data_IF_447060049676
#
_entry.id   IF_447060049676
#
_cell.length_a   1.000
_cell.length_b   1.000
_cell.length_c   1.000
_cell.angle_alpha   90.00
_cell.angle_beta   90.00
_cell.angle_gamma   90.00
#
_symmetry.space_group_name_H-M   'P 1'
#
loop_
_entity.id
_entity.type
_entity.pdbx_description
1 polymer ?
#
# COMPACT_ATOMS: atom_id res chain seq x y z
N UNK A 1 0.41 61.00 -29.34
CA UNK A 1 -0.50 60.88 -30.07
C UNK A 1 -1.16 60.41 -28.84
N UNK A 2 -2.84 61.60 -28.51
CA UNK A 2 -3.25 61.66 -27.39
C UNK A 2 -4.30 59.83 -27.53
N UNK A 3 -4.38 59.59 -26.60
CA UNK A 3 -5.70 58.37 -26.23
C UNK A 3 -6.82 58.94 -26.31
N UNK A 4 -7.89 58.74 -26.87
CA UNK A 4 -9.22 59.26 -27.14
C UNK A 4 -9.89 58.82 -26.26
N UNK A 5 -11.19 59.12 -26.16
CA UNK A 5 -12.09 58.32 -25.09
C UNK A 5 -12.76 57.61 -25.96
N UNK A 6 -12.85 57.76 -27.42
CA UNK A 6 -13.89 56.66 -28.49
C UNK A 6 -12.95 55.69 -28.46
N UNK A 7 -11.53 55.59 -28.51
CA UNK A 7 -10.27 54.39 -28.23
C UNK A 7 -10.54 53.93 -27.34
N UNK A 8 -10.76 54.42 -26.09
CA UNK A 8 -11.05 53.29 -24.66
C UNK A 8 -12.43 52.62 -24.82
N UNK A 9 -13.39 53.51 -25.56
CA UNK A 9 -15.02 52.53 -25.19
C UNK A 9 -14.72 51.17 -26.37
N UNK A 10 -13.83 51.91 -27.43
CA UNK A 10 -13.57 50.84 -28.57
C UNK A 10 -13.11 49.77 -27.78
N UNK A 11 -12.06 49.89 -27.09
CA UNK A 11 -11.07 48.97 -26.08
C UNK A 11 -11.87 48.15 -25.61
N UNK A 12 -13.07 48.94 -24.69
CA UNK A 12 -13.66 47.94 -23.47
C UNK A 12 -14.73 47.39 -24.39
N UNK A 13 -14.97 47.61 -26.02
CA UNK A 13 -16.10 46.91 -26.11
C UNK A 13 -15.10 45.54 -27.32
N UNK A 14 -14.04 45.26 -27.11
CA UNK A 14 -13.29 44.45 -27.64
C UNK A 14 -13.06 44.52 -29.37
N UNK A 15 -13.22 45.95 -29.65
CA UNK A 15 -13.08 45.69 -30.90
C UNK A 15 -11.62 46.39 -31.85
N UNK A 16 -10.97 46.67 -31.23
CA UNK A 16 -9.72 47.33 -31.32
C UNK A 16 -8.74 46.50 -32.29
N UNK A 17 -7.90 46.94 -33.30
CA UNK A 17 -7.03 46.60 -33.91
C UNK A 17 -5.86 46.45 -32.70
N UNK A 18 -4.91 45.07 -33.18
CA UNK A 18 -3.83 44.78 -32.15
C UNK A 18 -2.78 46.08 -31.88
N UNK A 19 -2.44 47.12 -32.93
CA UNK A 19 -1.64 48.19 -32.91
C UNK A 19 -2.90 48.90 -31.76
N UNK A 20 -3.55 49.08 -32.13
CA UNK A 20 -4.63 50.46 -31.26
C UNK A 20 -4.65 49.60 -30.13
N UNK A 21 -4.87 48.47 -29.69
CA UNK A 21 -5.05 47.87 -28.04
C UNK A 21 -3.71 47.82 -27.09
N UNK A 22 -2.75 47.61 -28.38
CA UNK A 22 -1.14 48.17 -27.41
C UNK A 22 -0.85 49.56 -27.24
N UNK A 23 -1.21 50.51 -27.98
CA UNK A 23 -1.50 51.73 -27.76
C UNK A 23 -2.02 51.97 -26.14
N UNK A 24 -3.27 51.70 -26.32
CA UNK A 24 -4.18 51.74 -24.46
C UNK A 24 -3.99 51.44 -23.84
N UNK A 25 -2.67 50.58 -23.83
CA UNK A 25 -2.55 49.35 -22.98
C UNK A 25 -0.80 50.22 -22.68
N UNK A 26 0.14 50.76 -23.61
CA UNK A 26 0.76 51.51 -22.69
C UNK A 26 0.62 53.04 -22.82
N UNK A 27 -0.64 53.26 -22.72
CA UNK A 27 -1.27 54.85 -22.07
C UNK A 27 -1.64 54.43 -20.81
N UNK A 28 -2.35 52.90 -20.54
CA UNK A 28 -2.58 52.80 -18.86
C UNK A 28 -1.61 52.02 -18.30
N UNK A 29 -0.23 51.90 -18.66
CA UNK A 29 0.58 51.58 -17.92
C UNK A 29 2.07 52.64 -17.82
N UNK A 30 1.42 53.92 -18.69
CA UNK A 30 2.30 55.46 -18.22
C UNK A 30 1.99 55.49 -17.35
N UNK A 31 3.09 55.47 -15.93
CA UNK A 31 3.03 56.14 -15.02
C UNK A 31 3.56 57.55 -14.47
N UNK A 32 3.66 57.87 -16.21
CA UNK A 32 3.81 60.06 -16.15
C UNK A 32 2.58 60.52 -15.78
N UNK A 33 1.85 59.95 -15.56
CA UNK A 33 0.40 60.45 -14.68
C UNK A 33 0.86 60.51 -13.37
N UNK A 34 2.15 60.99 -12.51
CA UNK A 34 2.50 61.46 -11.06
C UNK A 34 1.03 62.48 -10.78
N UNK A 35 -0.10 62.01 -11.17
CA UNK A 35 -0.80 62.31 -10.25
C UNK A 35 -0.59 61.86 -8.99
N UNK A 36 0.27 62.97 -8.25
CA UNK A 36 0.71 63.44 -6.73
C UNK A 36 -0.94 64.04 -6.44
N UNK A 37 -1.94 62.79 -5.56
CA UNK A 37 -2.60 63.13 -5.04
C UNK A 37 -2.32 63.48 -3.87
N UNK A 38 -1.44 64.53 -3.43
CA UNK A 38 -0.84 65.33 -2.55
C UNK A 38 -2.48 65.61 -1.65
N UNK A 39 -2.65 65.01 -0.71
CA UNK A 39 -3.63 64.85 0.53
C UNK A 39 -3.51 66.32 1.06
N UNK A 40 -4.52 67.49 0.52
CA UNK A 40 -4.22 68.54 1.53
C UNK A 40 -3.88 68.10 2.96
N UNK A 41 -2.66 69.15 3.80
CA UNK A 41 -2.15 68.92 4.59
C UNK A 41 -3.08 69.06 5.44
N UNK A 42 -4.36 69.95 5.60
CA UNK A 42 -4.83 70.07 6.72
C UNK A 42 -6.53 68.77 6.92
N UNK A 43 -6.09 67.89 6.48
CA UNK A 43 -7.29 66.95 5.88
C UNK A 43 -6.81 65.59 7.16
N UNK A 44 -7.83 65.82 7.91
CA UNK A 44 -7.98 64.99 9.05
C UNK A 44 -7.85 63.45 8.39
N UNK A 45 -6.97 62.28 8.09
CA UNK A 45 -6.80 61.31 7.14
C UNK A 45 -8.25 60.28 8.08
N UNK A 46 -8.21 60.07 9.88
CA UNK A 46 -9.02 59.31 10.30
C UNK A 46 -10.29 59.96 10.29
N UNK A 47 -10.56 60.99 10.26
CA UNK A 47 -12.03 61.44 10.20
C UNK A 47 -12.20 61.30 8.98
N UNK A 48 -11.97 61.86 7.78
CA UNK A 48 -12.41 61.25 6.20
C UNK A 48 -12.73 59.85 6.32
N UNK A 49 -11.81 59.03 6.74
CA UNK A 49 -12.00 57.48 6.89
C UNK A 49 -13.44 56.79 7.61
N UNK A 50 -13.34 57.57 8.90
CA UNK A 50 -14.50 57.18 9.60
C UNK A 50 -15.77 57.63 9.25
N UNK A 51 -15.98 59.04 7.92
CA UNK A 51 -16.88 59.45 7.48
C UNK A 51 -17.63 58.29 6.75
N UNK A 52 -16.16 57.95 5.49
CA UNK A 52 -16.39 56.95 4.67
C UNK A 52 -17.41 56.25 5.09
N UNK A 53 -16.70 55.37 5.98
CA UNK A 53 -16.84 53.84 6.39
C UNK A 53 -18.38 54.05 7.05
N UNK A 54 -18.54 55.21 7.99
CA UNK A 54 -20.21 55.22 8.30
C UNK A 54 -21.16 55.30 7.05
N UNK A 55 -20.95 55.80 6.25
CA UNK A 55 -21.78 56.17 5.10
C UNK A 55 -22.05 54.62 4.60
N UNK A 56 -20.96 53.71 4.13
CA UNK A 56 -20.50 52.79 3.66
C UNK A 56 -21.26 51.86 4.56
N UNK A 57 -21.38 51.73 5.14
CA UNK A 57 -21.68 50.58 6.83
C UNK A 57 -23.45 51.16 7.06
N UNK A 58 -23.76 52.53 6.54
CA UNK A 58 -25.19 52.41 6.67
C UNK A 58 -25.94 51.66 5.61
N UNK A 59 -25.24 52.00 4.35
CA UNK A 59 -25.59 51.13 3.20
C UNK A 59 -25.93 49.93 2.69
N UNK A 60 -24.92 48.90 3.48
CA UNK A 60 -24.86 47.51 3.68
C UNK A 60 -26.08 47.09 4.43
N UNK A 61 -26.80 46.05 3.75
CA UNK A 61 -27.68 45.37 4.39
C UNK A 61 -27.33 44.74 5.56
N UNK A 62 -28.04 44.82 6.53
CA UNK A 62 -27.51 44.89 8.53
C UNK A 62 -27.31 42.78 7.55
N UNK A 63 -25.96 42.27 8.18
CA UNK A 63 -26.10 40.88 7.81
C UNK A 63 -26.60 40.55 9.06
N UNK A 64 -27.95 40.39 9.49
CA UNK A 64 -28.41 39.69 10.75
C UNK A 64 -28.57 38.46 10.70
N UNK A 65 -27.67 37.53 10.35
CA UNK A 65 -27.39 35.82 10.39
C UNK A 65 -27.29 35.90 12.02
N UNK A 66 -28.64 35.54 12.42
CA UNK A 66 -28.83 34.42 13.74
C UNK A 66 -27.86 33.88 13.34
N UNK A 67 -26.80 33.74 14.01
CA UNK A 67 -26.13 32.65 14.27
C UNK A 67 -26.88 31.33 15.11
N UNK A 68 -27.45 30.62 14.62
CA UNK A 68 -27.85 29.70 15.12
C UNK A 68 -26.97 28.87 15.52
N UNK A 69 -26.75 28.51 16.91
CA UNK A 69 -25.67 28.07 17.47
C UNK A 69 -25.81 26.27 17.34
N UNK A 70 -25.43 25.65 16.05
CA UNK A 70 -25.52 24.21 15.57
C UNK A 70 -24.76 23.48 16.61
N UNK A 71 -24.59 23.90 17.82
CA UNK A 71 -23.36 23.21 18.66
C UNK A 71 -23.82 21.82 18.75
N UNK A 72 -25.26 21.71 18.96
CA UNK A 72 -26.26 20.29 19.32
C UNK A 72 -26.15 19.65 18.60
N UNK A 73 -25.99 19.97 17.05
CA UNK A 73 -26.31 18.93 16.02
C UNK A 73 -24.51 18.45 16.17
N UNK A 74 -23.65 18.91 15.69
CA UNK A 74 -22.48 18.62 16.09
C UNK A 74 -21.81 17.49 16.79
N UNK A 75 -22.25 17.81 18.07
CA UNK A 75 -21.85 16.87 18.75
C UNK A 75 -22.71 15.41 18.78
N UNK A 76 -24.12 15.33 18.21
CA UNK A 76 -24.23 14.19 17.61
C UNK A 76 -23.48 13.55 16.53
N UNK A 77 -23.22 14.26 15.76
CA UNK A 77 -22.15 13.71 14.51
C UNK A 77 -21.11 13.02 14.72
N UNK A 78 -20.31 13.87 16.34
CA UNK A 78 -19.26 13.52 16.95
C UNK A 78 -19.20 12.17 17.50
N UNK A 79 -20.18 12.25 18.54
CA UNK A 79 -21.24 11.08 18.82
C UNK A 79 -21.31 9.84 18.04
N UNK A 80 -21.95 9.72 16.92
CA UNK A 80 -21.91 9.23 15.51
C UNK A 80 -20.53 8.07 14.93
N UNK A 81 -19.71 9.63 14.56
CA UNK A 81 -18.27 8.80 14.10
C UNK A 81 -17.88 8.41 15.20
N UNK A 82 -17.48 8.60 16.46
CA UNK A 82 -16.87 7.60 17.27
C UNK A 82 -17.51 6.12 17.50
N UNK A 83 -18.63 5.91 17.43
CA UNK A 83 -18.88 4.34 17.70
C UNK A 83 -18.46 3.63 16.38
N UNK A 84 -18.64 4.65 14.96
CA UNK A 84 -18.46 3.80 13.46
C UNK A 84 -16.69 3.75 13.67
N UNK A 85 -15.74 4.56 14.34
CA UNK A 85 -14.38 4.32 14.27
C UNK A 85 -13.86 3.02 15.27
N UNK A 86 -14.76 2.77 16.47
CA UNK A 86 -14.32 1.82 17.66
C UNK A 86 -14.76 0.48 16.64
N UNK A 87 -16.38 0.47 15.86
CA UNK A 87 -16.85 -0.68 15.73
C UNK A 87 -15.89 -1.01 14.25
N UNK A 88 -15.06 -0.24 13.52
CA UNK A 88 -14.01 -0.51 12.14
C UNK A 88 -12.63 -1.16 12.73
N UNK A 89 -12.19 -0.30 14.21
CA UNK A 89 -11.09 -1.06 14.65
C UNK A 89 -10.96 -2.42 15.10
N UNK A 90 -12.52 -2.25 15.88
CA UNK A 90 -12.61 -3.96 16.29
C UNK A 90 -12.39 -5.18 15.42
N UNK A 91 -13.36 -4.68 14.04
CA UNK A 91 -13.33 -5.36 13.12
C UNK A 91 -12.31 -5.84 11.98
N UNK A 92 -11.15 -4.82 12.42
CA UNK A 92 -9.87 -5.15 11.90
C UNK A 92 -8.78 -5.96 12.59
N UNK A 93 -9.21 -5.58 13.88
CA UNK A 93 -8.58 -6.58 15.23
C UNK A 93 -9.15 -8.09 15.12
N UNK A 94 -10.28 -8.07 15.48
CA UNK A 94 -10.59 -9.50 14.77
C UNK A 94 -11.12 -9.94 13.45
N UNK A 95 -9.70 -9.76 12.68
CA UNK A 95 -9.74 -10.32 11.25
C UNK A 95 -8.24 -11.21 11.86
N UNK A 96 -8.17 -12.38 11.74
CA UNK A 96 -7.80 -13.49 12.50
C UNK A 96 -6.12 -13.07 11.42
N UNK A 97 -5.35 -12.46 12.91
CA UNK A 97 -3.59 -11.89 12.37
C UNK A 97 -3.59 -13.33 11.72
N UNK A 98 -3.47 -13.79 10.43
CA UNK A 98 -3.01 -14.82 9.92
C UNK A 98 -1.43 -14.84 10.04
N UNK A 99 -0.75 -15.00 11.00
CA UNK A 99 0.47 -15.20 11.03
C UNK A 99 1.48 -15.10 9.99
N UNK A 100 2.07 -13.93 9.84
CA UNK A 100 2.40 -13.46 8.55
C UNK A 100 3.46 -14.59 8.14
N UNK A 101 3.21 -14.57 6.70
CA UNK A 101 4.27 -15.49 6.23
C UNK A 101 5.71 -15.32 6.70
N UNK A 102 5.71 -16.95 7.07
CA UNK A 102 7.40 -16.97 7.51
C UNK A 102 8.16 -17.55 6.48
N UNK A 103 8.36 -16.03 6.03
CA UNK A 103 9.52 -16.46 4.71
C UNK A 103 10.70 -16.54 5.72
N UNK A 104 10.90 -18.37 6.33
CA UNK A 104 12.67 -18.86 6.87
C UNK A 104 13.40 -18.95 5.54
N UNK A 105 14.04 -18.44 4.66
CA UNK A 105 15.09 -18.49 4.42
C UNK A 105 16.18 -18.69 5.36
N UNK A 106 16.85 -20.17 5.41
CA UNK A 106 17.84 -20.91 5.84
C UNK A 106 18.89 -21.80 5.44
N UNK A 107 19.86 -20.50 4.91
CA UNK A 107 21.14 -20.94 4.09
C UNK A 107 21.87 -21.94 5.48
N UNK A 108 22.02 -23.12 5.88
CA UNK A 108 22.21 -23.78 6.85
C UNK A 108 23.35 -24.69 6.37
N UNK A 109 24.31 -24.42 7.49
CA UNK A 109 26.35 -25.04 6.87
C UNK A 109 25.37 -26.96 7.58
N UNK A 110 26.47 -27.44 6.68
CA UNK A 110 26.60 -29.09 6.32
C UNK A 110 26.23 -29.86 7.33
N UNK A 111 25.60 -29.91 8.92
CA UNK A 111 25.68 -30.82 9.61
C UNK A 111 24.21 -30.69 10.81
N UNK A 112 23.07 -29.85 10.68
CA UNK A 112 22.54 -30.06 11.48
C UNK A 112 21.05 -30.04 11.06
N UNK A 113 20.04 -30.74 10.98
CA UNK A 113 18.84 -30.66 10.64
C UNK A 113 17.85 -29.53 11.42
N UNK A 114 17.27 -28.85 10.44
CA UNK A 114 16.11 -27.78 11.34
C UNK A 114 15.04 -27.62 11.29
N UNK A 115 14.61 -27.82 11.96
CA UNK A 115 12.56 -27.91 12.36
C UNK A 115 12.26 -26.60 12.13
N UNK A 116 11.21 -26.69 11.53
CA UNK A 116 10.27 -24.99 11.14
C UNK A 116 8.76 -25.77 11.54
N UNK A 117 8.65 -25.27 12.52
CA UNK A 117 7.13 -25.16 13.03
C UNK A 117 6.52 -24.18 13.03
N UNK A 118 5.16 -24.49 12.15
CA UNK A 118 3.83 -24.20 11.71
C UNK A 118 2.91 -24.39 13.14
N UNK A 119 1.98 -23.31 12.63
CA UNK A 119 0.93 -23.78 13.44
C UNK A 119 0.07 -25.25 12.45
N UNK A 120 0.43 -25.51 11.89
CA UNK A 120 -0.42 -26.03 10.96
C UNK A 120 0.21 -27.93 10.45
N UNK A 121 1.92 -27.84 10.55
CA UNK A 121 2.87 -28.43 10.48
C UNK A 121 4.19 -28.56 10.87
N UNK A 122 4.62 -29.36 10.95
CA UNK A 122 5.79 -28.91 11.28
C UNK A 122 6.98 -29.95 10.04
N UNK A 123 7.86 -28.97 9.66
CA UNK A 123 8.98 -29.81 8.26
C UNK A 123 10.08 -29.78 8.95
N UNK A 124 11.03 -30.89 8.45
CA UNK A 124 12.52 -31.18 8.82
C UNK A 124 12.89 -31.07 7.97
N UNK A 125 14.03 -30.09 7.68
CA UNK A 125 14.80 -29.99 6.46
C UNK A 125 15.89 -31.01 6.71
N UNK A 126 16.85 -31.93 5.56
CA UNK A 126 17.72 -32.36 6.03
C UNK A 126 18.99 -31.90 5.60
N UNK A 127 20.60 -32.47 5.69
CA UNK A 127 21.59 -31.41 5.39
C UNK A 127 21.68 -31.02 4.25
N UNK A 128 22.50 -29.89 3.66
CA UNK A 128 22.59 -29.83 2.26
C UNK A 128 21.32 -29.13 1.54
N UNK A 129 19.97 -29.24 2.30
CA UNK A 129 18.66 -28.74 1.99
C UNK A 129 18.10 -27.11 2.50
N UNK A 130 17.31 -26.62 1.56
CA UNK A 130 16.85 -25.55 1.12
C UNK A 130 15.44 -25.38 1.42
N UNK A 131 15.01 -24.98 2.17
CA UNK A 131 13.66 -24.68 1.58
C UNK A 131 12.80 -23.53 2.07
N UNK A 132 12.31 -22.56 1.22
CA UNK A 132 11.04 -21.04 1.37
C UNK A 132 9.67 -21.73 1.20
N UNK A 133 9.06 -21.13 2.91
CA UNK A 133 7.92 -21.38 2.89
C UNK A 133 6.72 -20.58 2.88
N UNK A 134 6.07 -20.26 1.76
CA UNK A 134 4.42 -18.98 1.80
C UNK A 134 3.36 -19.56 2.12
N UNK A 135 3.74 -19.08 3.50
CA UNK A 135 2.71 -19.23 3.79
C UNK A 135 0.83 -18.89 3.31
N UNK A 136 0.89 -17.95 2.81
CA UNK A 136 -0.13 -17.10 2.00
C UNK A 136 -0.84 -18.32 0.92
N UNK A 137 -0.29 -18.93 0.18
CA UNK A 137 0.02 -19.32 -1.03
C UNK A 137 -0.33 -21.07 -0.56
N UNK A 138 0.39 -21.26 0.25
CA UNK A 138 0.38 -23.07 0.97
C UNK A 138 1.75 -23.89 -0.36
N UNK A 139 2.49 -22.61 -0.64
CA UNK A 139 3.48 -23.22 -1.44
C UNK A 139 4.71 -23.45 -1.05
N UNK A 140 5.50 -24.64 -0.83
CA UNK A 140 6.43 -24.89 -0.51
C UNK A 140 8.01 -25.06 -1.50
N UNK A 141 8.46 -23.99 -1.92
CA UNK A 141 10.07 -24.20 -2.76
C UNK A 141 11.13 -24.53 -1.78
N UNK A 142 11.34 -26.10 -2.26
CA UNK A 142 12.42 -26.08 -1.49
C UNK A 142 13.32 -27.18 -2.83
N UNK A 143 14.39 -27.37 -1.91
CA UNK A 143 15.88 -27.62 -2.92
C UNK A 143 16.74 -29.20 -1.77
N UNK A 144 16.61 -30.28 -1.87
CA UNK A 144 17.26 -31.09 -1.47
C UNK A 144 15.80 -32.27 -0.89
N UNK A 145 15.96 -32.58 0.14
CA UNK A 145 15.31 -33.54 0.77
C UNK A 145 14.51 -32.96 2.03
N UNK A 146 13.27 -32.96 2.38
CA UNK A 146 12.51 -32.15 3.31
C UNK A 146 11.60 -33.54 4.07
N UNK A 147 10.78 -33.58 5.16
CA UNK A 147 10.48 -34.35 6.01
C UNK A 147 8.82 -33.41 6.88
N UNK A 148 7.83 -33.92 6.23
CA UNK A 148 6.26 -33.01 6.54
C UNK A 148 5.64 -33.93 7.36
N UNK A 149 4.96 -33.41 8.47
CA UNK A 149 4.23 -33.78 9.60
C UNK A 149 3.33 -32.56 9.74
N UNK A 150 2.30 -33.44 9.34
CA UNK A 150 1.19 -32.08 9.29
C UNK A 150 0.14 -32.28 10.60
N UNK A 151 -0.32 -31.17 11.53
CA UNK A 151 -0.65 -31.25 12.63
C UNK A 151 -2.85 -31.39 12.52
N UNK A 152 -2.99 -30.74 11.49
CA UNK A 152 -4.42 -31.10 10.51
C UNK A 152 -4.57 -31.51 9.20
N UNK A 153 -5.33 -31.88 8.48
CA UNK A 153 -5.63 -32.12 7.23
C UNK A 153 -5.10 -30.39 5.96
N UNK A 154 -4.39 -30.54 5.65
CA UNK A 154 -3.75 -29.44 4.74
C UNK A 154 -3.29 -29.84 2.91
N UNK A 155 -4.15 -29.05 2.11
CA UNK A 155 -3.52 -29.22 0.88
C UNK A 155 -2.37 -28.06 1.20
N UNK A 156 -1.52 -29.33 0.44
CA UNK A 156 -0.43 -28.39 0.31
C UNK A 156 0.24 -28.63 -1.14
N UNK A 157 0.95 -27.10 -1.73
CA UNK A 157 1.59 -27.24 -3.20
C UNK A 157 3.33 -27.02 -3.20
N UNK A 158 4.03 -28.08 -3.67
CA UNK A 158 5.45 -27.88 -3.75
C UNK A 158 5.72 -27.55 -4.73
N UNK A 159 7.22 -26.90 -4.71
CA UNK A 159 7.78 -26.69 -6.08
C UNK A 159 9.21 -27.08 -5.64
N UNK A 160 10.15 -27.92 -6.75
CA UNK A 160 11.21 -28.00 -7.11
C UNK A 160 11.74 -27.00 -7.33
N UNK A 161 12.87 -26.00 -6.44
CA UNK A 161 13.84 -25.26 -7.00
C UNK A 161 15.29 -24.80 -7.26
N UNK A 162 15.55 -26.40 -7.07
CA UNK A 162 17.01 -26.45 -7.62
C UNK A 162 17.58 -26.33 -8.80
N UNK A 163 16.97 -26.45 -9.86
CA UNK A 163 17.38 -26.15 -11.21
C UNK A 163 16.30 -24.86 -11.82
N UNK A 164 17.07 -23.58 -11.90
CA UNK A 164 16.32 -22.81 -12.69
C UNK A 164 15.40 -22.95 -14.00
N UNK A 165 15.42 -24.03 -13.97
CA UNK A 165 14.87 -24.61 -15.68
C UNK A 165 13.66 -25.61 -15.94
N UNK A 166 13.05 -26.20 -14.68
CA UNK A 166 11.77 -26.99 -14.54
C UNK A 166 11.15 -26.73 -12.67
N UNK A 167 10.42 -26.25 -12.61
CA UNK A 167 9.39 -26.14 -11.17
C UNK A 167 8.66 -26.96 -11.27
N UNK A 168 8.81 -28.39 -11.05
CA UNK A 168 7.30 -29.47 -11.34
C UNK A 168 6.97 -29.49 -10.01
N UNK A 169 5.48 -28.37 -10.06
CA UNK A 169 4.32 -28.28 -9.30
C UNK A 169 4.11 -29.38 -8.42
N UNK A 170 4.03 -30.27 -7.45
CA UNK A 170 2.73 -30.99 -7.11
C UNK A 170 2.05 -30.57 -6.24
N UNK A 171 0.48 -31.22 -6.15
CA UNK A 171 0.02 -31.00 -5.37
C UNK A 171 -1.01 -31.76 -4.46
N UNK A 172 -0.40 -31.85 -3.37
CA UNK A 172 -0.88 -33.35 -2.41
C UNK A 172 -1.58 -32.90 -1.32
N UNK A 173 -2.75 -34.17 -0.78
CA UNK A 173 -3.35 -33.84 0.64
C UNK A 173 -3.21 -34.71 1.34
N UNK A 174 -2.25 -33.85 2.40
CA UNK A 174 -1.39 -34.03 3.44
C UNK A 174 -2.64 -34.59 4.95
N UNK A 175 -2.40 -36.01 4.90
CA UNK A 175 -3.56 -36.15 6.11
C UNK A 175 -2.79 -35.55 7.57
N UNK A 176 -3.56 -35.49 8.55
CA UNK A 176 -3.35 -35.12 9.71
C UNK A 176 -2.99 -36.34 10.55
N UNK A 177 -1.11 -36.46 11.15
CA UNK A 177 -0.47 -37.85 12.11
C UNK A 177 0.13 -38.52 11.00
N UNK A 178 0.03 -38.08 10.02
CA UNK A 178 0.71 -39.08 8.71
C UNK A 178 2.67 -38.01 8.17
N UNK A 179 3.52 -38.68 8.43
CA UNK A 179 4.34 -38.02 8.26
C UNK A 179 4.96 -38.38 6.57
N UNK A 180 5.46 -37.37 5.50
CA UNK A 180 5.41 -37.53 4.45
C UNK A 180 6.66 -37.11 3.78
N UNK A 181 7.26 -37.53 3.00
CA UNK A 181 8.69 -37.61 2.75
C UNK A 181 8.75 -36.92 1.13
N UNK A 182 9.13 -35.39 1.10
CA UNK A 182 9.51 -34.87 -0.35
C UNK A 182 11.16 -34.32 -0.47
N UNK A 183 11.08 -35.47 -1.71
CA UNK A 183 12.66 -35.45 -2.32
C UNK A 183 13.12 -35.35 -3.15
N UNK A 184 13.58 -34.39 -4.03
CA UNK A 184 14.20 -34.29 -5.21
C UNK A 184 15.32 -35.59 -5.63
N UNK A 185 14.78 -36.43 -6.49
CA UNK A 185 15.41 -37.78 -6.88
C UNK A 185 15.91 -37.40 -8.66
N UNK A 186 17.23 -36.41 -8.28
CA UNK A 186 17.81 -36.17 -10.15
C UNK A 186 19.13 -36.13 -10.25
N UNK A 187 19.32 -37.07 -10.74
CA UNK A 187 21.11 -37.11 -11.60
C UNK A 187 21.12 -35.75 -12.70
N UNK A 188 21.75 -35.15 -12.36
CA UNK A 188 22.13 -33.57 -13.13
C UNK A 188 21.53 -33.02 -14.23
N UNK A 189 20.42 -33.68 -14.79
CA UNK A 189 19.81 -33.20 -15.99
C UNK A 189 17.71 -33.70 -15.95
N UNK A 190 17.64 -34.56 -14.95
CA UNK A 190 16.23 -34.97 -14.80
C UNK A 190 15.53 -34.59 -13.06
N UNK A 191 15.52 -33.97 -12.75
CA UNK A 191 15.50 -33.44 -10.97
C UNK A 191 13.89 -33.99 -11.07
N UNK A 192 13.50 -35.37 -10.66
CA UNK A 192 11.83 -35.41 -10.14
C UNK A 192 12.00 -35.50 -9.02
N UNK A 193 10.68 -34.59 -8.85
CA UNK A 193 10.11 -34.74 -7.24
C UNK A 193 9.45 -35.95 -6.57
N UNK A 194 9.55 -36.43 -5.91
CA UNK A 194 8.69 -37.20 -5.54
C UNK A 194 8.45 -37.01 -3.97
N UNK A 195 6.98 -37.42 -4.05
CA UNK A 195 6.46 -37.01 -2.83
C UNK A 195 5.65 -38.54 -2.06
N UNK A 196 5.71 -38.73 -0.75
CA UNK A 196 5.39 -39.95 -0.39
C UNK A 196 5.01 -39.93 0.93
N UNK A 197 4.45 -40.78 1.80
CA UNK A 197 4.26 -41.52 2.83
C UNK A 197 5.58 -42.39 3.34
N UNK A 198 5.63 -42.00 4.45
CA UNK A 198 6.99 -42.16 4.96
C UNK A 198 7.01 -43.75 5.05
N UNK A 199 5.27 -44.58 5.53
CA UNK A 199 4.69 -45.81 5.47
C UNK A 199 5.69 -46.79 4.27
N UNK A 200 5.01 -46.11 3.01
CA UNK A 200 5.77 -46.66 1.86
C UNK A 200 7.69 -46.49 1.56
N UNK A 201 8.27 -46.06 2.62
CA UNK A 201 9.10 -46.47 2.78
C UNK A 201 9.89 -48.16 3.08
N UNK A 202 8.67 -48.42 3.55
CA UNK A 202 8.94 -50.34 4.16
C UNK A 202 9.02 -50.57 2.38
N UNK A 203 7.94 -50.10 2.10
CA UNK A 203 8.14 -51.24 0.31
C UNK A 203 9.08 -50.51 -0.69
N UNK A 204 9.81 -50.02 -0.51
CA UNK A 204 11.14 -49.39 -1.27
C UNK A 204 12.05 -50.58 -0.97
N UNK A 205 12.86 -50.36 -2.44
CA UNK A 205 14.05 -51.51 -2.43
C UNK A 205 15.29 -50.78 -1.24
N UNK A 206 15.65 -51.87 -1.02
CA UNK A 206 16.74 -51.56 0.14
C UNK A 206 17.84 -50.68 -0.10
N UNK A 207 18.56 -50.86 -1.20
CA UNK A 207 19.40 -49.48 -1.72
C UNK A 207 18.56 -48.18 -1.75
N UNK A 208 17.38 -47.58 -1.90
CA UNK A 208 16.75 -46.65 -2.36
C UNK A 208 16.42 -46.32 -0.73
N UNK A 209 16.08 -47.37 0.19
CA UNK A 209 15.43 -46.93 1.68
C UNK A 209 17.01 -46.54 2.16
N UNK A 210 17.94 -47.25 2.32
CA UNK A 210 18.85 -46.69 2.97
C UNK A 210 19.62 -45.48 2.82
N UNK A 211 19.44 -44.88 1.12
CA UNK A 211 20.15 -43.85 1.01
C UNK A 211 18.91 -42.64 1.63
N UNK A 212 17.82 -42.83 1.77
CA UNK A 212 17.06 -42.03 2.43
C UNK A 212 17.08 -42.19 3.87
N UNK A 213 17.54 -43.09 4.67
CA UNK A 213 17.79 -42.97 6.08
C UNK A 213 18.77 -42.17 6.16
N UNK A 214 20.37 -42.34 5.08
CA UNK A 214 21.25 -41.86 5.41
C UNK A 214 21.13 -40.19 5.06
N UNK A 215 20.08 -40.34 4.54
CA UNK A 215 19.98 -38.42 4.20
C UNK A 215 19.19 -37.74 5.62
N UNK A 216 18.61 -38.33 6.20
CA UNK A 216 17.60 -37.89 7.33
C UNK A 216 18.27 -38.38 8.56
N UNK A 217 18.72 -39.36 9.06
CA UNK A 217 19.95 -39.62 9.83
C UNK A 217 18.87 -40.28 11.09
N UNK A 218 17.91 -41.49 10.28
CA UNK A 218 17.33 -41.94 11.23
C UNK A 218 16.92 -43.64 10.94
#
# INVERSE_FOLDING_TARGET
>A
MEVSKELIEKYHSGKCSPEESAMVENWLLDDDSEFETALPENLNKEKVKAEMWDEISSSLPSANHKIVNSRQGWLYFAAAASIVILLTVSIFEFKPHNKKAVLSSANIPVSTNKEIHSSDYTISLAPESNASINSESGLIDFCGAILISPKKDILLSFNDVCDNTKSNTGKMNFKKGETYIALNFGNKKDNELIVMDEKLLMGLPPMVKRQIMDQFNI
#
